data_IF_600137183874
#
_entry.id   IF_600137183874
#
_cell.length_a   1.000
_cell.length_b   1.000
_cell.length_c   1.000
_cell.angle_alpha   90.00
_cell.angle_beta   90.00
_cell.angle_gamma   90.00
#
_symmetry.space_group_name_H-M   'P 1'
#
loop_
_entity.id
_entity.type
_entity.pdbx_description
1 polymer ?
#
# COMPACT_ATOMS: atom_id res chain seq x y z
N UNK A 1 8.20 28.92 -0.52
CA UNK A 1 8.64 28.51 0.45
C UNK A 1 8.23 27.28 0.81
N UNK A 2 7.18 26.85 0.40
CA UNK A 2 6.67 25.31 0.29
C UNK A 2 7.87 24.15 -0.23
N UNK A 3 8.48 24.26 -1.31
CA UNK A 3 8.79 23.23 -2.18
C UNK A 3 9.76 21.95 -1.30
N UNK A 4 10.47 22.10 -0.29
CA UNK A 4 11.56 21.49 0.65
C UNK A 4 11.25 20.72 1.61
N UNK A 5 10.13 21.02 1.78
CA UNK A 5 9.71 19.75 3.29
C UNK A 5 10.65 18.24 4.03
N UNK A 6 10.45 18.02 2.53
CA UNK A 6 11.05 16.20 2.52
C UNK A 6 12.65 16.88 2.44
N UNK A 7 13.30 17.53 1.48
CA UNK A 7 14.54 18.21 1.54
C UNK A 7 14.91 18.74 3.46
N UNK A 8 14.14 19.56 3.62
CA UNK A 8 14.48 20.25 4.64
C UNK A 8 14.76 18.94 5.87
N UNK A 9 13.74 18.00 5.91
CA UNK A 9 13.84 16.98 6.46
C UNK A 9 15.24 16.13 6.64
N UNK A 10 15.56 15.98 5.42
CA UNK A 10 16.83 15.06 4.77
C UNK A 10 17.95 16.06 5.67
N UNK A 11 18.20 17.41 5.00
CA UNK A 11 19.27 18.01 5.94
C UNK A 11 19.24 17.97 7.08
N UNK A 12 18.37 17.99 8.08
CA UNK A 12 18.19 18.49 9.17
C UNK A 12 18.61 16.80 9.66
N UNK A 13 18.28 15.43 8.95
CA UNK A 13 19.03 14.67 9.86
C UNK A 13 20.59 14.65 9.16
N UNK A 14 20.77 14.99 8.21
CA UNK A 14 22.21 15.44 6.92
C UNK A 14 23.07 16.23 8.40
N UNK A 15 22.51 16.94 9.10
CA UNK A 15 23.28 17.89 9.81
C UNK A 15 23.73 17.43 11.29
N UNK A 16 22.41 16.94 11.53
CA UNK A 16 22.74 16.14 12.86
C UNK A 16 23.34 14.53 12.99
N UNK A 17 24.35 14.35 11.74
CA UNK A 17 25.23 13.31 11.40
C UNK A 17 24.07 11.90 11.62
N UNK A 18 22.76 12.24 11.67
CA UNK A 18 21.92 11.28 12.02
C UNK A 18 22.69 9.91 11.13
N UNK A 19 23.44 9.41 10.87
CA UNK A 19 23.38 7.81 10.14
C UNK A 19 22.52 7.08 10.00
N UNK A 20 22.09 6.23 8.01
CA UNK A 20 20.91 5.22 8.41
C UNK A 20 21.65 4.67 9.20
N UNK A 21 20.18 4.47 9.98
CA UNK A 21 20.62 3.15 11.34
C UNK A 21 21.36 3.34 12.67
N UNK A 22 21.69 5.04 12.52
CA UNK A 22 22.55 5.46 13.77
C UNK A 22 20.84 5.79 14.49
N UNK A 23 21.59 6.84 15.94
CA UNK A 23 20.65 7.29 17.06
C UNK A 23 19.30 6.86 16.90
N UNK A 24 19.05 6.09 17.54
CA UNK A 24 17.85 5.76 17.63
C UNK A 24 16.10 6.80 18.13
N UNK A 25 16.50 7.78 18.80
CA UNK A 25 15.76 8.79 19.75
C UNK A 25 15.35 10.27 18.62
N UNK A 26 16.00 10.37 17.50
CA UNK A 26 15.64 11.30 16.53
C UNK A 26 14.47 10.83 15.99
N UNK A 27 13.24 11.92 15.92
CA UNK A 27 12.32 11.28 14.39
C UNK A 27 11.24 12.55 14.45
N UNK A 28 11.04 13.15 13.52
CA UNK A 28 10.15 14.44 12.98
C UNK A 28 9.28 13.84 12.42
N UNK A 29 7.82 14.28 13.02
CA UNK A 29 6.51 13.66 12.98
C UNK A 29 6.14 14.50 11.89
N UNK A 30 6.15 14.63 11.73
CA UNK A 30 6.14 15.96 10.45
C UNK A 30 6.43 17.62 10.66
N UNK A 31 6.82 17.94 9.11
CA UNK A 31 7.33 19.27 9.21
C UNK A 31 6.65 20.06 8.09
N UNK A 32 5.44 20.72 8.20
CA UNK A 32 4.37 21.11 7.57
C UNK A 32 3.73 22.36 7.60
N UNK A 33 3.38 24.02 6.76
CA UNK A 33 2.52 24.71 7.23
C UNK A 33 1.48 24.60 7.01
N UNK A 34 0.85 23.12 6.59
CA UNK A 34 -0.72 22.66 6.24
C UNK A 34 -0.55 21.63 7.26
N UNK A 35 -0.51 20.51 7.92
CA UNK A 35 -0.45 19.76 8.66
C UNK A 35 0.21 19.14 9.88
N UNK A 36 0.40 18.64 10.75
CA UNK A 36 0.56 18.78 11.85
C UNK A 36 0.41 17.25 12.07
N UNK A 37 1.26 16.58 12.95
CA UNK A 37 0.87 15.06 13.31
C UNK A 37 1.03 14.76 14.80
N UNK A 38 0.14 14.95 15.96
CA UNK A 38 0.40 14.41 17.03
C UNK A 38 0.21 13.12 17.60
N UNK A 39 1.40 12.16 17.78
CA UNK A 39 1.12 10.88 17.93
C UNK A 39 2.11 10.47 18.93
N UNK A 40 1.91 9.47 19.50
CA UNK A 40 2.78 8.90 20.47
C UNK A 40 2.26 7.09 20.94
N UNK A 41 3.07 6.62 22.34
CA UNK A 41 2.50 4.85 22.70
C UNK A 41 1.62 5.39 23.80
N UNK A 42 0.46 5.80 23.03
CA UNK A 42 -0.64 5.96 23.64
C UNK A 42 -1.72 4.99 23.44
N UNK A 43 -2.59 4.98 24.71
CA UNK A 43 -4.02 4.57 24.46
C UNK A 43 -4.84 5.20 23.65
N UNK A 44 -6.01 5.14 23.00
CA UNK A 44 -6.70 5.82 22.15
C UNK A 44 -7.36 7.37 23.03
N UNK A 45 -7.57 7.03 24.11
CA UNK A 45 -8.43 7.82 25.06
C UNK A 45 -7.12 8.75 25.83
N UNK A 46 -5.76 8.46 25.61
CA UNK A 46 -4.94 9.52 26.50
C UNK A 46 -4.61 9.98 25.62
N UNK A 47 -4.95 10.38 24.63
CA UNK A 47 -4.03 11.56 23.51
C UNK A 47 -4.57 12.62 23.94
N UNK A 48 -6.25 13.04 24.15
CA UNK A 48 -6.47 14.77 24.31
C UNK A 48 -5.19 14.96 25.49
N UNK A 49 -6.07 14.10 26.74
CA UNK A 49 -4.81 14.25 28.30
C UNK A 49 -3.52 14.49 27.48
N UNK A 50 -2.80 13.86 27.41
CA UNK A 50 -1.14 13.94 27.13
C UNK A 50 -0.51 15.12 26.41
N UNK A 51 -1.33 15.47 25.87
CA UNK A 51 -1.99 16.82 24.62
C UNK A 51 -2.51 18.09 24.62
N UNK A 52 -3.06 18.11 26.12
CA UNK A 52 -4.05 18.75 26.58
C UNK A 52 -3.69 20.81 26.34
N UNK A 53 -2.40 21.08 26.89
CA UNK A 53 -2.16 22.65 26.27
C UNK A 53 -2.54 22.89 24.80
N UNK A 54 -2.12 21.29 23.79
CA UNK A 54 -2.17 22.12 22.51
C UNK A 54 -3.65 21.61 22.24
N UNK A 55 -4.28 20.15 22.36
CA UNK A 55 -5.15 19.45 21.66
C UNK A 55 -6.57 19.85 22.85
N UNK A 56 -6.25 20.53 23.87
CA UNK A 56 -7.47 20.97 25.06
C UNK A 56 -7.57 22.58 24.58
N UNK A 57 -7.29 23.15 23.21
CA UNK A 57 -7.00 24.44 23.43
C UNK A 57 -7.94 25.09 22.42
N UNK A 58 -8.74 25.82 22.49
CA UNK A 58 -10.22 26.04 21.48
C UNK A 58 -9.33 26.76 20.40
N UNK A 59 -8.22 27.14 20.70
CA UNK A 59 -7.52 28.05 19.38
C UNK A 59 -6.98 26.57 18.67
N UNK A 60 -6.89 25.35 19.02
CA UNK A 60 -6.80 24.10 17.85
C UNK A 60 -7.85 24.06 17.24
N UNK A 61 -8.05 24.26 15.83
CA UNK A 61 -9.08 24.20 14.88
C UNK A 61 -8.53 23.44 13.91
N UNK A 62 -9.09 22.56 13.33
CA UNK A 62 -9.29 22.14 11.79
C UNK A 62 -10.52 21.73 11.23
N UNK A 63 -9.95 21.84 9.50
CA UNK A 63 -10.73 21.55 8.80
C UNK A 63 -11.08 19.85 8.53
N UNK A 64 -10.15 19.05 9.09
CA UNK A 64 -9.95 17.78 9.06
C UNK A 64 -8.88 16.94 10.08
N UNK A 65 -9.28 15.78 9.97
CA UNK A 65 -8.93 15.11 10.75
C UNK A 65 -8.19 13.73 10.48
N UNK A 66 -7.12 13.10 10.40
CA UNK A 66 -6.57 11.71 10.29
C UNK A 66 -6.43 10.74 11.75
N UNK A 67 -7.11 10.01 11.98
CA UNK A 67 -6.55 8.88 13.50
C UNK A 67 -6.32 7.85 12.89
N UNK A 68 -5.28 7.37 13.75
CA UNK A 68 -5.02 6.44 13.76
C UNK A 68 -4.69 5.33 14.88
N UNK A 69 -5.21 4.03 15.53
CA UNK A 69 -4.78 3.58 16.66
C UNK A 69 -4.27 2.42 15.58
N UNK A 70 -2.46 2.12 16.34
CA UNK A 70 -2.07 0.99 15.76
C UNK A 70 -2.02 -0.74 16.67
N UNK A 71 -2.21 -1.24 16.40
CA UNK A 71 -2.12 -2.98 16.84
C UNK A 71 -0.16 -3.61 16.47
N UNK A 72 0.11 -3.76 17.85
CA UNK A 72 1.50 -4.13 17.50
C UNK A 72 1.76 -5.58 17.77
N UNK A 73 2.67 -6.17 16.56
CA UNK A 73 2.76 -7.73 17.08
C UNK A 73 4.46 -7.88 18.11
N UNK A 74 4.79 -6.59 18.10
CA UNK A 74 5.89 -6.78 18.79
C UNK A 74 5.87 -6.04 20.03
N UNK A 75 6.30 -6.32 21.09
CA UNK A 75 6.07 -6.29 22.53
C UNK A 75 7.06 -4.80 23.17
N UNK A 76 8.07 -4.08 22.32
CA UNK A 76 9.02 -3.55 22.26
C UNK A 76 8.26 -2.01 21.88
N UNK A 77 7.85 -1.05 22.22
CA UNK A 77 6.85 -0.33 21.75
C UNK A 77 8.49 1.13 21.37
N UNK A 78 7.54 1.26 20.12
CA UNK A 78 8.59 2.32 19.20
C UNK A 78 7.26 3.43 18.77
N UNK A 79 8.39 4.71 18.72
CA UNK A 79 7.34 6.28 18.92
C UNK A 79 7.17 6.57 17.81
N UNK A 80 8.42 6.75 16.84
CA UNK A 80 8.28 6.36 15.61
C UNK A 80 7.73 6.03 14.58
N UNK A 81 7.37 4.86 14.91
CA UNK A 81 6.66 3.61 14.24
C UNK A 81 5.17 3.88 14.45
N UNK A 82 4.28 4.61 15.61
CA UNK A 82 2.91 4.94 15.95
C UNK A 82 2.74 6.18 14.94
N UNK A 83 1.47 5.83 13.90
CA UNK A 83 0.63 6.54 13.42
C UNK A 83 -0.45 7.39 13.63
N UNK A 84 -0.98 8.66 12.74
CA UNK A 84 -0.11 8.80 11.14
C UNK A 84 1.24 9.12 11.10
N UNK A 85 1.92 8.83 9.69
CA UNK A 85 2.80 8.87 9.28
C UNK A 85 2.77 10.63 8.51
N UNK A 86 3.05 11.01 7.44
CA UNK A 86 3.38 12.32 7.67
C UNK A 86 2.10 12.28 6.35
N UNK A 87 1.94 11.66 5.38
CA UNK A 87 0.95 11.45 4.34
C UNK A 87 -0.13 10.58 4.36
N UNK A 88 -0.18 9.61 5.19
CA UNK A 88 -0.48 8.32 5.55
C UNK A 88 -0.91 7.67 6.85
N UNK A 89 -2.29 7.03 6.93
CA UNK A 89 -2.53 6.05 8.08
C UNK A 89 -3.17 4.87 7.39
N UNK A 90 -2.15 4.06 7.56
CA UNK A 90 -2.64 2.61 7.13
C UNK A 90 -2.89 1.43 8.21
N UNK A 91 -4.40 0.97 8.25
CA UNK A 91 -4.42 -0.42 8.87
C UNK A 91 -4.51 -1.45 7.95
N UNK A 92 -3.47 -2.11 8.66
CA UNK A 92 -3.09 -3.20 7.17
C UNK A 92 -1.48 -3.81 7.53
N UNK A 93 -1.28 -4.79 6.44
CA UNK A 93 -0.15 -5.05 6.21
C UNK A 93 0.51 -5.04 4.65
N UNK A 94 1.39 -4.97 4.64
CA UNK A 94 1.72 -4.47 3.05
C UNK A 94 2.92 -5.89 2.74
N UNK A 95 1.91 -7.45 2.16
CA UNK A 95 2.45 -8.46 1.99
C UNK A 95 3.97 -8.53 0.93
N UNK A 96 4.10 -7.66 -0.11
CA UNK A 96 4.82 -7.30 -0.68
C UNK A 96 5.85 -6.41 -0.92
N UNK A 97 6.56 -5.81 0.55
CA UNK A 97 7.16 -4.88 0.84
C UNK A 97 8.64 -5.18 0.39
N UNK A 98 9.55 -6.57 0.52
CA UNK A 98 10.56 -7.04 0.32
C UNK A 98 10.59 -6.61 -1.35
N UNK A 99 9.92 -7.27 -1.72
CA UNK A 99 10.06 -6.79 -3.61
C UNK A 99 9.80 -5.04 -3.50
N UNK A 100 8.76 -4.56 -3.55
CA UNK A 100 8.79 -2.96 -3.30
C UNK A 100 10.22 -2.47 -2.86
N UNK A 101 10.42 -2.28 -2.08
CA UNK A 101 12.07 -1.78 -1.22
C UNK A 101 12.62 -1.68 -2.32
N UNK A 102 12.98 -3.40 -2.72
CA UNK A 102 14.14 -3.65 -3.59
C UNK A 102 13.70 -2.83 -4.63
N UNK A 103 12.61 -2.74 -5.75
CA UNK A 103 12.39 -2.18 -6.26
C UNK A 103 12.92 -0.40 -6.59
N UNK A 104 12.20 -0.09 -5.55
CA UNK A 104 12.52 1.00 -5.46
C UNK A 104 13.84 1.19 -4.95
N UNK A 105 14.57 1.11 -4.25
CA UNK A 105 16.24 1.01 -4.56
C UNK A 105 17.08 0.77 -5.60
N UNK A 106 16.54 0.39 -6.92
CA UNK A 106 16.84 -0.11 -8.30
C UNK A 106 16.75 1.08 -9.11
N UNK A 107 15.65 1.78 -8.63
CA UNK A 107 15.12 3.15 -8.92
C UNK A 107 15.33 4.42 -8.53
N UNK A 108 16.07 4.31 -7.51
CA UNK A 108 17.06 5.69 -7.09
C UNK A 108 17.98 6.07 -7.40
N UNK A 109 19.04 5.22 -8.51
CA UNK A 109 19.65 5.43 -9.49
C UNK A 109 19.35 6.18 -10.70
N UNK A 110 18.22 6.23 -11.01
CA UNK A 110 17.57 6.53 -12.38
C UNK A 110 16.98 7.69 -11.82
N UNK A 111 17.00 8.12 -10.58
CA UNK A 111 16.15 9.56 -10.30
C UNK A 111 16.79 10.70 -11.13
N UNK A 112 16.25 11.48 -11.71
CA UNK A 112 16.30 12.73 -12.66
C UNK A 112 16.13 14.07 -11.43
N UNK A 113 17.80 14.74 -11.07
CA UNK A 113 17.60 15.41 -9.99
C UNK A 113 17.24 16.75 -10.50
N UNK A 114 17.19 17.21 -11.68
CA UNK A 114 17.15 18.39 -12.61
C UNK A 114 15.08 18.63 -12.43
N UNK A 115 14.74 17.10 -12.56
CA UNK A 115 13.38 17.36 -12.29
C UNK A 115 12.64 17.72 -11.38
N UNK A 116 13.87 17.12 -10.36
CA UNK A 116 13.16 17.15 -8.95
C UNK A 116 13.49 18.63 -8.31
N UNK A 117 14.17 19.61 -9.32
CA UNK A 117 14.98 20.87 -8.50
C UNK A 117 15.63 20.73 -7.95
N UNK A 118 16.00 19.55 -7.86
CA UNK A 118 17.13 19.53 -7.17
C UNK A 118 18.83 18.66 -7.57
N UNK A 119 19.62 19.69 -6.86
CA UNK A 119 21.10 19.22 -7.16
C UNK A 119 21.24 17.36 -6.96
N UNK A 120 22.73 17.17 -7.66
CA UNK A 120 22.92 16.19 -7.66
C UNK A 120 23.73 15.97 -6.14
N UNK A 121 23.89 16.95 -5.21
CA UNK A 121 24.47 16.91 -4.09
C UNK A 121 23.22 16.20 -3.12
N UNK A 122 21.97 17.35 -3.10
CA UNK A 122 20.78 17.13 -2.85
C UNK A 122 20.29 15.71 -2.66
N UNK A 123 20.04 15.64 -4.10
CA UNK A 123 19.78 13.71 -3.95
C UNK A 123 20.29 12.74 -3.21
N UNK A 124 21.93 12.81 -3.33
CA UNK A 124 22.40 11.98 -2.42
C UNK A 124 21.71 11.97 -1.19
N UNK A 125 21.49 13.12 -0.60
CA UNK A 125 20.84 13.12 0.91
C UNK A 125 19.57 12.54 1.33
N UNK A 126 18.96 12.79 -0.02
CA UNK A 126 17.41 12.18 0.03
C UNK A 126 17.83 10.57 -0.19
N UNK A 127 18.54 10.13 -0.27
CA UNK A 127 18.83 8.50 -0.64
C UNK A 127 19.30 8.18 0.93
N UNK A 128 18.79 7.10 0.99
CA UNK A 128 17.52 5.90 0.44
C UNK A 128 16.05 6.74 0.71
N UNK A 129 15.37 6.54 -0.16
CA UNK A 129 13.96 6.98 -0.40
C UNK A 129 13.30 6.20 1.07
N UNK A 130 13.31 4.90 1.14
CA UNK A 130 12.98 3.85 1.57
C UNK A 130 14.11 3.39 3.02
N UNK A 131 13.57 3.48 3.95
CA UNK A 131 14.76 3.21 5.43
C UNK A 131 14.72 2.15 5.62
N UNK A 132 15.16 0.95 5.37
CA UNK A 132 15.52 -0.49 6.01
C UNK A 132 15.11 -0.55 7.37
N UNK A 133 15.12 -0.13 8.13
CA UNK A 133 14.50 0.07 9.33
C UNK A 133 12.99 0.35 9.60
N UNK A 134 12.37 1.38 8.23
CA UNK A 134 10.89 1.43 8.79
C UNK A 134 9.99 0.53 8.68
N UNK A 135 9.10 1.03 9.11
CA UNK A 135 7.40 -0.15 9.39
C UNK A 135 7.54 -0.20 7.59
N UNK A 136 6.66 -1.40 7.42
CA UNK A 136 5.52 -1.54 6.16
C UNK A 136 4.91 0.43 5.52
N UNK A 137 4.46 0.88 6.58
CA UNK A 137 3.78 1.82 6.23
C UNK A 137 4.62 2.89 6.59
N UNK A 138 5.58 2.81 6.77
CA UNK A 138 6.54 4.35 6.55
C UNK A 138 7.48 4.02 5.47
N UNK A 139 7.29 2.84 4.91
CA UNK A 139 7.89 2.83 3.51
C UNK A 139 6.89 3.26 2.34
N UNK A 140 5.74 2.91 2.34
CA UNK A 140 4.92 3.39 1.38
C UNK A 140 4.53 4.76 1.68
N UNK A 141 4.62 5.67 3.27
CA UNK A 141 4.36 7.18 3.11
C UNK A 141 5.59 7.83 2.12
N UNK A 142 6.75 7.26 2.73
CA UNK A 142 8.22 7.18 1.89
C UNK A 142 8.26 7.32 0.43
N UNK A 143 7.41 6.45 -0.31
CA UNK A 143 7.13 6.42 -1.32
C UNK A 143 6.19 7.16 -2.16
N UNK A 144 5.16 7.23 -1.23
CA UNK A 144 4.06 8.20 -1.81
C UNK A 144 4.25 9.79 -1.39
N UNK A 145 5.22 9.58 -0.76
CA UNK A 145 5.23 11.62 -0.26
C UNK A 145 6.81 11.98 -1.89
N UNK A 146 7.34 10.87 -2.29
CA UNK A 146 8.10 11.67 -3.33
C UNK A 146 7.72 11.54 -4.41
N UNK A 147 6.44 10.56 -4.82
CA UNK A 147 5.62 10.67 -6.11
C UNK A 147 4.85 11.95 -6.08
N UNK A 148 4.37 12.74 -4.79
CA UNK A 148 3.37 13.76 -4.88
C UNK A 148 4.66 14.99 -4.61
N UNK A 149 5.97 14.96 -4.29
CA UNK A 149 6.83 16.11 -4.18
C UNK A 149 7.03 16.28 -5.94
N UNK A 150 7.30 15.28 -6.38
CA UNK A 150 7.51 14.90 -7.96
C UNK A 150 6.74 15.05 -8.88
N UNK A 151 5.22 15.83 -8.35
CA UNK A 151 4.55 16.80 -9.24
C UNK A 151 3.27 16.21 -9.78
N UNK A 152 3.16 14.44 -9.10
CA UNK A 152 1.97 13.65 -9.32
C UNK A 152 0.67 14.38 -8.09
N UNK A 153 -0.35 14.42 -8.73
CA UNK A 153 -1.09 14.87 -7.38
C UNK A 153 -1.13 13.27 -6.63
N UNK A 154 -2.05 13.62 -5.24
CA UNK A 154 -2.05 12.52 -4.06
C UNK A 154 -3.17 11.83 -4.45
N UNK A 155 -4.20 11.67 -5.03
CA UNK A 155 -5.38 10.31 -5.71
C UNK A 155 -4.14 10.12 -6.77
N UNK A 156 -3.52 10.60 -7.35
CA UNK A 156 -2.93 10.03 -8.89
C UNK A 156 -1.90 8.77 -8.00
N UNK A 157 -1.08 9.40 -7.35
CA UNK A 157 0.06 8.56 -7.13
C UNK A 157 -0.40 7.22 -5.65
N UNK A 158 -1.60 7.38 -5.25
CA UNK A 158 -2.58 6.68 -4.58
C UNK A 158 -2.68 6.09 -5.44
N UNK A 159 -3.06 5.81 -6.54
CA UNK A 159 -4.18 4.91 -8.09
C UNK A 159 -2.87 4.23 -8.49
N UNK A 160 -1.88 5.04 -8.10
CA UNK A 160 -0.09 3.88 -8.47
C UNK A 160 -0.28 2.77 -7.82
N UNK A 161 -0.07 3.72 -6.78
CA UNK A 161 0.66 2.60 -5.32
C UNK A 161 -0.26 1.06 -5.43
N UNK A 162 -1.41 1.42 -5.24
CA UNK A 162 -2.33 0.86 -4.83
C UNK A 162 -3.44 0.55 -5.81
N UNK A 163 -3.28 0.13 -7.15
CA UNK A 163 -4.67 0.05 -8.38
C UNK A 163 -5.30 -0.63 -8.19
N UNK A 164 -6.26 -0.63 -8.69
CA UNK A 164 -7.68 -1.75 -8.58
C UNK A 164 -7.17 -2.72 -9.22
N UNK A 165 -8.68 -4.26 -9.43
CA UNK A 165 -8.24 -5.45 -10.14
C UNK A 165 -8.16 -4.88 -11.32
N UNK A 166 -7.49 -4.55 -12.20
CA UNK A 166 -7.31 -4.62 -13.67
C UNK A 166 -7.33 -5.49 -14.36
N UNK A 167 -6.53 -6.80 -14.46
CA UNK A 167 -6.31 -7.63 -15.50
C UNK A 167 -7.22 -8.35 -15.76
N UNK A 168 -7.97 -8.79 -15.29
CA UNK A 168 -9.41 -9.51 -15.41
C UNK A 168 -10.68 -9.16 -15.71
N UNK A 169 -10.28 -7.70 -15.19
CA UNK A 169 -12.12 -6.78 -15.38
C UNK A 169 -12.39 -6.69 -16.66
N UNK A 170 -13.73 -7.45 -17.32
CA UNK A 170 -13.78 -7.24 -18.33
C UNK A 170 -15.23 -6.17 -18.42
N UNK A 171 -15.75 -5.40 -17.01
CA UNK A 171 -16.42 -4.40 -17.45
C UNK A 171 -15.77 -3.24 -17.20
N UNK A 172 -14.28 -3.29 -16.87
CA UNK A 172 -13.82 -1.89 -16.89
C UNK A 172 -13.40 -0.73 -18.36
N UNK A 173 -13.72 0.12 -18.10
CA UNK A 173 -13.13 1.29 -19.03
C UNK A 173 -11.95 0.69 -19.54
N UNK A 174 -12.17 1.12 -21.04
CA UNK A 174 -10.94 0.74 -21.95
C UNK A 174 -9.50 1.68 -21.44
N UNK A 175 -9.95 2.75 -20.97
CA UNK A 175 -9.11 3.88 -20.93
C UNK A 175 -8.48 3.89 -18.82
N UNK A 176 -9.42 3.36 -18.61
CA UNK A 176 -9.02 2.83 -17.69
C UNK A 176 -7.89 1.79 -17.11
N UNK A 177 -8.49 1.35 -17.78
CA UNK A 177 -7.13 -0.49 -18.01
C UNK A 177 -6.11 -0.16 -18.68
N UNK A 178 -5.89 0.81 -19.54
CA UNK A 178 -5.08 1.00 -20.27
C UNK A 178 -4.15 2.32 -19.14
N UNK A 179 -4.41 3.06 -18.69
CA UNK A 179 -4.00 3.62 -17.80
C UNK A 179 -3.46 2.87 -16.35
N UNK A 180 -3.79 1.65 -16.19
CA UNK A 180 -3.43 0.79 -14.95
C UNK A 180 -2.39 -0.27 -15.54
N UNK A 181 -2.70 -0.38 -16.95
CA UNK A 181 -1.30 -1.21 -17.82
C UNK A 181 -0.23 -0.22 -17.56
N UNK A 182 -0.15 0.56 -18.34
CA UNK A 182 0.61 1.84 -18.30
C UNK A 182 1.43 2.54 -16.85
N UNK A 183 0.52 1.89 -15.76
CA UNK A 183 1.43 2.29 -14.25
C UNK A 183 1.84 1.00 -13.62
N UNK A 184 1.41 -0.40 -14.06
CA UNK A 184 1.93 -1.26 -14.18
C UNK A 184 3.75 -1.45 -14.58
N UNK A 185 3.99 -0.96 -16.02
CA UNK A 185 5.36 -0.68 -16.15
C UNK A 185 6.43 -0.32 -15.27
N UNK A 186 5.83 1.25 -14.84
CA UNK A 186 6.60 2.43 -13.55
C UNK A 186 6.38 1.60 -12.57
N UNK A 187 5.63 0.94 -11.55
CA UNK A 187 5.37 0.75 -10.44
C UNK A 187 4.76 -0.27 -10.19
N UNK A 188 5.51 -1.43 -9.13
CA UNK A 188 4.67 -2.57 -9.10
C UNK A 188 3.68 -2.01 -8.03
N UNK A 189 2.53 -2.74 -7.51
CA UNK A 189 1.72 -2.99 -6.56
C UNK A 189 2.19 -3.11 -5.22
N UNK A 190 2.02 -2.46 -4.31
CA UNK A 190 2.18 -2.02 -2.86
C UNK A 190 0.96 -2.96 -2.48
N UNK A 191 1.00 -4.38 -2.75
CA UNK A 191 -0.15 -5.33 -2.48
C UNK A 191 -0.53 -6.02 -1.11
N UNK A 192 -1.04 -6.20 -0.11
CA UNK A 192 -1.24 -6.76 1.32
C UNK A 192 -2.48 -5.90 1.52
N UNK A 193 -3.38 -6.50 2.66
CA UNK A 193 -4.58 -6.00 3.29
C UNK A 193 -4.19 -4.92 3.85
N UNK A 194 -5.06 -3.96 3.11
CA UNK A 194 -4.42 -2.35 3.67
C UNK A 194 -6.04 -1.65 3.53
N UNK A 195 -6.35 -0.79 4.26
CA UNK A 195 -7.10 0.27 4.68
C UNK A 195 -6.29 1.65 5.17
N UNK A 196 -5.59 2.30 3.68
CA UNK A 196 -5.61 3.46 3.51
C UNK A 196 -5.68 4.63 2.84
N UNK A 197 -5.50 5.22 4.33
CA UNK A 197 -6.02 7.13 4.45
C UNK A 197 -4.88 7.71 4.30
N UNK A 198 -5.05 8.78 3.98
CA UNK A 198 -4.13 10.06 3.12
C UNK A 198 -4.75 11.12 3.11
N UNK A 199 -3.06 12.22 3.21
CA UNK A 199 -3.45 13.60 2.93
C UNK A 199 -2.61 14.38 2.93
N UNK A 200 -2.90 15.45 1.72
CA UNK A 200 -1.65 16.34 1.84
C UNK A 200 -1.81 18.07 2.14
N UNK A 201 -2.96 18.10 2.84
CA UNK A 201 -3.60 19.36 3.69
C UNK A 201 -4.41 19.96 2.30
N UNK A 202 -4.72 19.45 1.38
CA UNK A 202 -5.63 19.74 0.39
C UNK A 202 -6.85 18.65 0.12
N UNK A 203 -6.28 17.22 -0.11
CA UNK A 203 -6.94 16.36 -0.14
C UNK A 203 -6.85 15.43 1.11
N UNK A 204 -8.18 14.80 1.14
CA UNK A 204 -8.17 13.88 2.79
C UNK A 204 -8.99 13.00 1.90
N UNK A 205 -8.56 11.89 1.75
CA UNK A 205 -8.79 10.50 1.32
C UNK A 205 -8.88 9.25 1.83
N UNK A 206 -9.47 8.35 1.66
CA UNK A 206 -8.77 6.59 1.87
C UNK A 206 -9.51 5.73 0.63
N UNK A 207 -8.83 4.09 0.35
CA UNK A 207 -8.55 3.63 -0.38
C UNK A 207 -8.44 2.50 0.55
N UNK A 208 -9.03 0.97 0.05
CA UNK A 208 -8.63 -0.01 0.10
C UNK A 208 -7.48 -0.53 -0.99
N UNK A 209 -7.31 -1.11 -0.62
CA UNK A 209 -6.36 -2.56 -1.35
C UNK A 209 -7.55 -2.93 -2.38
N UNK A 210 -6.09 -4.18 -3.59
CA UNK A 210 -7.37 -4.58 -4.60
C UNK A 210 -8.38 -5.39 -4.18
N UNK A 211 -8.81 -6.10 -2.95
CA UNK A 211 -9.61 -7.03 -2.70
C UNK A 211 -10.38 -6.91 -1.90
N UNK A 212 -9.89 -5.55 -1.09
CA UNK A 212 -10.90 -4.73 0.03
C UNK A 212 -11.00 -5.66 0.95
N UNK A 213 -9.66 -5.79 1.57
CA UNK A 213 -9.34 -6.79 3.07
C UNK A 213 -9.49 -6.24 3.99
N UNK A 214 -9.71 -4.84 4.25
CA UNK A 214 -10.33 -4.27 5.29
C UNK A 214 -11.34 -3.50 5.48
N UNK A 215 -11.95 -3.65 6.69
CA UNK A 215 -13.53 -2.91 6.59
C UNK A 215 -13.43 -1.20 6.37
N UNK A 216 -14.19 -0.30 5.70
CA UNK A 216 -13.64 1.13 5.61
C UNK A 216 -15.36 1.67 5.46
N UNK A 217 -15.93 2.15 6.18
CA UNK A 217 -17.27 2.55 6.51
C UNK A 217 -17.10 4.13 6.23
N UNK A 218 -18.20 4.79 5.72
CA UNK A 218 -18.14 6.24 5.69
C UNK A 218 -19.55 6.96 5.86
N UNK A 219 -20.16 7.80 6.55
CA UNK A 219 -21.09 9.26 6.44
C UNK A 219 -20.67 10.14 5.36
N UNK A 220 -22.03 10.56 4.86
CA UNK A 220 -21.64 12.36 4.46
C UNK A 220 -23.21 12.37 5.28
N UNK A 221 -22.69 13.88 6.08
CA UNK A 221 -23.88 14.74 6.56
C UNK A 221 -24.60 15.82 5.62
N UNK A 222 -25.84 15.78 6.19
CA UNK A 222 -26.57 17.33 5.41
C UNK A 222 -25.68 18.93 6.30
N UNK A 223 -25.08 18.32 7.35
CA UNK A 223 -23.96 19.74 7.55
C UNK A 223 -23.09 19.93 7.01
N UNK A 224 -22.67 19.01 6.08
CA UNK A 224 -21.02 18.99 5.15
C UNK A 224 -20.14 18.11 5.69
N UNK A 225 -20.25 17.63 6.93
CA UNK A 225 -19.23 16.81 7.39
C UNK A 225 -19.40 15.39 6.47
N UNK A 226 -17.71 15.24 6.30
CA UNK A 226 -17.01 13.20 5.68
C UNK A 226 -17.24 12.40 7.20
N UNK A 227 -17.53 11.52 7.98
CA UNK A 227 -16.46 10.36 8.73
C UNK A 227 -16.49 9.44 7.82
N UNK A 228 -15.25 8.54 7.85
CA UNK A 228 -14.95 7.68 7.20
C UNK A 228 -14.03 6.94 8.60
N UNK A 229 -13.90 5.64 8.76
CA UNK A 229 -13.82 5.09 9.89
C UNK A 229 -13.58 3.30 9.23
N UNK A 230 -12.80 2.60 10.01
CA UNK A 230 -12.78 0.92 9.70
C UNK A 230 -13.98 0.38 10.82
N UNK A 231 -14.77 1.02 11.19
CA UNK A 231 -16.07 0.39 12.36
C UNK A 231 -17.27 1.56 12.08
N UNK A 232 -18.58 0.80 12.67
CA UNK A 232 -19.80 1.88 12.36
C UNK A 232 -19.94 2.37 14.06
N UNK A 233 -20.48 3.67 14.68
CA UNK A 233 -20.63 4.24 15.76
C UNK A 233 -19.15 5.00 16.84
N UNK A 234 -18.30 4.98 15.70
CA UNK A 234 -16.81 5.88 16.14
C UNK A 234 -17.56 6.76 16.46
N UNK A 235 -18.20 7.58 15.99
CA UNK A 235 -19.02 9.04 16.26
C UNK A 235 -20.22 8.74 16.49
N UNK A 236 -21.20 9.44 17.27
CA UNK A 236 -22.10 10.26 17.61
C UNK A 236 -22.67 10.91 16.24
N UNK A 237 -23.53 10.90 15.49
CA UNK A 237 -24.49 11.60 14.19
C UNK A 237 -25.40 11.35 14.42
N UNK A 238 -26.39 12.39 14.73
CA UNK A 238 -27.95 12.65 14.80
C UNK A 238 -28.00 12.04 13.27
N UNK A 239 -29.09 10.82 13.48
CA UNK A 239 -29.68 10.34 12.33
C UNK A 239 -30.47 10.60 11.16
N UNK A 240 -30.97 12.50 11.71
CA UNK A 240 -32.02 13.02 10.58
C UNK A 240 -30.59 14.39 9.89
N UNK A 241 -29.21 14.06 10.58
CA UNK A 241 -28.67 14.68 9.54
C UNK A 241 -27.76 14.10 8.60
N UNK A 242 -27.44 12.45 8.56
CA UNK A 242 -27.14 11.68 7.71
C UNK A 242 -27.88 11.97 6.30
N UNK A 243 -27.02 12.40 5.42
CA UNK A 243 -27.25 12.47 3.75
C UNK A 243 -27.07 11.15 3.03
N UNK A 244 -25.77 10.33 3.57
CA UNK A 244 -25.56 9.31 2.56
C UNK A 244 -24.58 8.23 3.38
N UNK A 245 -24.86 6.95 3.43
CA UNK A 245 -23.79 6.30 4.59
C UNK A 245 -23.68 5.41 2.84
N UNK A 246 -22.49 4.68 3.45
CA UNK A 246 -21.79 3.80 2.45
C UNK A 246 -20.75 3.47 3.05
N UNK A 247 -20.21 1.79 2.16
CA UNK A 247 -18.82 1.61 2.69
C UNK A 247 -17.75 1.60 1.17
N UNK A 248 -16.54 1.29 1.67
CA UNK A 248 -15.13 1.58 0.48
C UNK A 248 -15.78 0.26 -0.22
N UNK A 249 -15.60 0.04 -1.32
CA UNK A 249 -15.51 -1.48 -1.93
C UNK A 249 -14.20 -1.56 -2.71
N UNK A 250 -13.86 -2.79 -2.77
CA UNK A 250 -12.43 -2.70 -3.72
C UNK A 250 -12.07 -2.20 -4.93
N UNK A 251 -10.72 -0.93 -4.62
CA UNK A 251 -10.78 -0.22 -5.60
C UNK A 251 -11.28 1.17 -5.25
N UNK A 252 -12.32 1.17 -4.83
CA UNK A 252 -12.77 2.70 -4.71
C UNK A 252 -11.70 3.48 -3.95
N UNK A 253 -12.14 4.51 -4.09
CA UNK A 253 -11.56 5.95 -3.28
C UNK A 253 -12.49 7.41 -3.09
N UNK A 254 -12.51 6.91 -1.98
CA UNK A 254 -13.50 8.05 -1.06
C UNK A 254 -12.21 9.29 -0.83
N UNK A 255 -12.59 10.89 -1.95
CA UNK A 255 -12.06 11.66 -1.73
C UNK A 255 -12.49 12.93 -1.14
N UNK A 256 -12.11 13.84 -0.63
CA UNK A 256 -12.63 15.20 -0.46
C UNK A 256 -11.38 16.00 -0.75
N UNK A 257 -11.42 17.05 -1.85
CA UNK A 257 -11.15 18.16 -2.19
C UNK A 257 -11.51 19.43 -1.46
N UNK A 258 -10.54 20.00 -0.33
CA UNK A 258 -10.79 20.92 0.82
C UNK A 258 -11.23 22.12 -0.24
N UNK A 259 -10.17 22.13 -1.58
CA UNK A 259 -10.23 23.56 -2.38
C UNK A 259 -11.21 23.74 -3.52
N UNK A 260 -12.12 22.59 -3.75
CA UNK A 260 -13.07 22.84 -4.08
C UNK A 260 -14.70 22.63 -3.35
N UNK A 261 -14.39 22.48 -2.31
CA UNK A 261 -15.36 21.90 -1.14
C UNK A 261 -16.44 20.60 -1.68
N UNK A 262 -15.55 19.94 -2.10
CA UNK A 262 -16.40 18.93 -2.27
C UNK A 262 -16.58 17.30 -2.32
N UNK A 263 -17.22 15.95 -2.02
CA UNK A 263 -16.69 15.06 -2.34
C UNK A 263 -16.94 14.43 -3.14
N UNK A 264 -15.59 14.27 -3.70
CA UNK A 264 -15.30 13.53 -5.34
C UNK A 264 -15.95 12.29 -5.57
N UNK A 265 -16.29 12.30 -7.05
CA UNK A 265 -17.17 11.01 -7.43
C UNK A 265 -15.98 9.84 -8.01
N UNK A 266 -15.60 8.80 -7.31
CA UNK A 266 -14.68 7.88 -7.90
C UNK A 266 -14.74 7.53 -9.16
N UNK A 267 -16.05 7.45 -10.10
CA UNK A 267 -15.92 7.00 -11.62
C UNK A 267 -15.37 8.65 -12.23
N UNK A 268 -15.58 9.58 -11.92
CA UNK A 268 -15.23 10.69 -12.62
C UNK A 268 -13.48 10.91 -12.57
N UNK A 269 -13.30 10.72 -11.01
CA UNK A 269 -12.00 11.09 -10.75
C UNK A 269 -11.01 10.04 -11.56
N UNK A 270 -11.10 8.76 -11.37
CA UNK A 270 -10.79 7.62 -12.24
C UNK A 270 -10.35 8.19 -13.99
N UNK A 271 -11.93 8.37 -14.23
CA UNK A 271 -11.99 9.03 -15.83
C UNK A 271 -11.07 10.18 -16.06
N UNK A 272 -10.79 11.14 -15.06
CA UNK A 272 -10.05 12.60 -15.32
C UNK A 272 -8.65 12.01 -15.79
N UNK A 273 -7.99 10.78 -14.55
CA UNK A 273 -7.24 10.43 -14.97
C UNK A 273 -6.47 9.63 -16.38
N UNK A 274 -7.37 8.76 -16.56
CA UNK A 274 -7.56 8.00 -17.27
C UNK A 274 -7.30 8.44 -18.89
N UNK A 275 -7.96 9.64 -19.20
CA UNK A 275 -8.14 10.33 -20.16
C UNK A 275 -7.22 11.09 -20.12
N UNK A 276 -6.06 11.51 -19.07
CA UNK A 276 -5.75 12.82 -19.11
C UNK A 276 -4.16 12.21 -20.09
N UNK A 277 -3.81 10.63 -20.75
CA UNK A 277 -2.39 11.25 -21.26
C UNK A 277 -3.34 9.66 -22.17
N UNK A 278 -2.90 9.79 -23.46
CA UNK A 278 -3.23 8.40 -24.49
C UNK A 278 -2.38 7.08 -24.34
N UNK A 279 -2.86 6.47 -22.86
CA UNK A 279 -2.15 5.60 -22.77
C UNK A 279 -2.23 4.12 -23.34
N UNK A 280 -3.64 4.05 -24.37
CA UNK A 280 -4.10 3.05 -24.96
C UNK A 280 -2.90 3.06 -26.37
N UNK A 281 -2.48 4.04 -26.96
CA UNK A 281 -2.02 4.24 -27.46
C UNK A 281 -0.49 4.26 -27.71
N UNK A 282 -0.19 4.87 -26.37
CA UNK A 282 1.35 4.48 -25.76
C UNK A 282 1.69 2.93 -26.05
N UNK A 283 0.84 2.34 -25.26
CA UNK A 283 0.81 0.86 -25.20
C UNK A 283 0.97 -0.07 -26.67
N UNK A 284 -0.13 0.59 -27.72
CA UNK A 284 0.23 -0.24 -29.12
C UNK A 284 1.20 0.04 -29.25
N UNK A 285 2.13 1.18 -29.27
CA UNK A 285 3.31 1.33 -30.54
C UNK A 285 4.63 1.10 -29.35
N UNK A 286 4.73 0.85 -28.32
CA UNK A 286 5.39 0.37 -27.74
C UNK A 286 6.00 -0.87 -26.66
N UNK A 287 4.53 -1.37 -26.78
CA UNK A 287 4.21 -2.84 -25.63
C UNK A 287 5.19 -3.47 -26.73
N UNK A 288 6.51 -4.58 -26.27
CA UNK A 288 6.10 -5.53 -27.44
C UNK A 288 5.76 -6.95 -26.06
N UNK A 289 4.87 -7.96 -26.89
CA UNK A 289 4.89 -9.10 -26.03
C UNK A 289 5.85 -10.42 -26.81
N UNK A 290 5.91 -11.02 -25.79
CA UNK A 290 7.44 -12.33 -26.22
C UNK A 290 6.63 -12.90 -27.39
N UNK A 291 5.25 -13.31 -27.15
CA UNK A 291 4.61 -13.74 -28.43
C UNK A 291 5.04 -13.47 -29.71
N UNK A 292 5.11 -12.27 -30.02
CA UNK A 292 4.98 -11.65 -31.24
C UNK A 292 6.20 -11.92 -31.77
N UNK A 293 7.35 -11.58 -30.63
CA UNK A 293 8.62 -12.11 -31.02
C UNK A 293 8.80 -13.25 -31.53
N UNK A 294 8.12 -14.32 -30.65
CA UNK A 294 8.55 -15.87 -30.70
C UNK A 294 8.11 -16.22 -32.31
N UNK A 295 6.91 -15.60 -32.42
CA UNK A 295 5.89 -15.67 -33.92
C UNK A 295 6.41 -15.44 -35.01
N UNK A 296 7.85 -14.10 -34.62
CA UNK A 296 8.11 -13.60 -35.81
C UNK A 296 9.49 -14.56 -36.35
N UNK A 297 9.84 -15.66 -35.27
CA UNK A 297 10.80 -15.94 -35.93
C UNK A 297 10.59 -17.56 -36.65
N UNK A 298 11.57 -17.77 -37.15
CA UNK A 298 10.81 -19.38 -37.95
C UNK A 298 11.30 -20.43 -37.25
N UNK A 299 10.35 -21.00 -37.74
CA UNK A 299 10.49 -22.55 -36.39
C UNK A 299 11.65 -23.23 -36.50
N UNK A 300 12.66 -23.41 -37.26
CA UNK A 300 13.96 -24.12 -37.57
C UNK A 300 15.02 -23.19 -36.44
N UNK A 301 14.81 -22.00 -36.50
CA UNK A 301 15.50 -21.42 -35.18
C UNK A 301 15.10 -21.12 -34.52
N UNK A 302 13.70 -21.98 -33.77
CA UNK A 302 13.87 -21.91 -32.45
C UNK A 302 13.79 -23.21 -31.97
N UNK A 303 14.91 -24.30 -32.55
CA UNK A 303 15.17 -25.35 -32.43
C UNK A 303 16.55 -25.11 -30.86
N UNK A 304 16.34 -25.58 -29.99
CA UNK A 304 17.93 -25.54 -29.48
C UNK A 304 18.73 -26.69 -30.13
N UNK A 305 20.37 -25.56 -29.97
CA UNK A 305 21.39 -26.23 -30.50
C UNK A 305 21.76 -27.44 -29.78
N UNK A 306 22.12 -28.67 -30.41
CA UNK A 306 22.65 -29.70 -29.67
C UNK A 306 24.19 -29.45 -29.26
N UNK A 307 24.19 -29.14 -27.63
CA UNK A 307 25.19 -29.32 -26.82
C UNK A 307 26.04 -30.59 -26.95
N UNK A 308 27.19 -30.39 -27.82
CA UNK A 308 27.92 -31.60 -27.52
C UNK A 308 28.58 -31.93 -26.37
N UNK A 309 28.16 -33.38 -25.72
CA UNK A 309 28.31 -33.65 -24.60
C UNK A 309 27.32 -34.09 -23.21
N UNK A 310 25.76 -33.56 -24.41
CA UNK A 310 24.50 -34.07 -23.70
C UNK A 310 24.83 -35.99 -22.77
N UNK A 311 25.19 -35.42 -21.84
CA UNK A 311 24.86 -37.34 -21.24
C UNK A 311 23.37 -37.33 -20.86
N UNK A 312 22.63 -37.47 -21.32
CA UNK A 312 21.67 -38.29 -21.05
C UNK A 312 20.70 -38.47 -19.76
N UNK A 313 22.19 -39.09 -19.25
CA UNK A 313 21.87 -39.23 -17.43
C UNK A 313 21.27 -37.84 -16.92
N UNK A 314 22.02 -36.50 -16.76
CA UNK A 314 21.48 -35.89 -15.85
C UNK A 314 20.31 -34.53 -16.38
N UNK A 315 19.65 -35.02 -17.19
CA UNK A 315 18.33 -35.15 -17.63
C UNK A 315 17.50 -36.74 -17.15
N UNK A 316 18.23 -37.57 -17.29
CA UNK A 316 17.78 -39.09 -16.69
C UNK A 316 16.77 -39.43 -16.30
N UNK A 317 17.12 -38.79 -14.39
CA UNK A 317 16.29 -38.59 -13.28
C UNK A 317 15.02 -37.75 -13.43
N UNK A 318 15.48 -36.70 -14.14
CA UNK A 318 14.21 -35.77 -14.81
C UNK A 318 13.37 -36.91 -15.31
N UNK A 319 13.70 -37.63 -15.83
CA UNK A 319 12.31 -38.26 -17.08
C UNK A 319 11.80 -39.42 -16.68
N UNK A 320 12.48 -39.21 -14.99
CA UNK A 320 11.12 -40.28 -14.27
C UNK A 320 10.10 -39.56 -13.58
N UNK A 321 10.08 -38.15 -13.13
CA UNK A 321 9.75 -37.50 -12.51
C UNK A 321 8.94 -36.34 -13.21
N UNK A 322 9.11 -36.54 -14.80
CA UNK A 322 8.25 -35.77 -15.58
C UNK A 322 7.06 -36.15 -16.18
N UNK A 323 6.91 -37.34 -16.44
CA UNK A 323 5.67 -38.31 -16.84
C UNK A 323 4.81 -37.95 -16.20
N UNK A 324 5.21 -38.05 -14.54
CA UNK A 324 4.22 -37.26 -13.39
C UNK A 324 3.56 -36.04 -13.82
N UNK A 325 3.96 -35.25 -13.95
CA UNK A 325 3.79 -33.79 -13.80
C UNK A 325 3.02 -33.55 -15.56
N UNK A 326 3.55 -33.72 -16.31
CA UNK A 326 3.17 -33.51 -18.04
C UNK A 326 2.38 -34.24 -18.67
N UNK A 327 1.96 -35.54 -18.78
CA UNK A 327 1.20 -36.32 -19.15
C UNK A 327 -0.30 -36.87 -18.31
N UNK A 328 -1.32 -35.61 -18.32
CA UNK A 328 -2.15 -35.90 -17.64
C UNK A 328 -2.61 -34.87 -17.31
N UNK A 329 -3.83 -34.24 -17.27
CA UNK A 329 -4.83 -33.35 -16.42
C UNK A 329 -4.83 -34.04 -15.13
N UNK A 330 -3.89 -32.68 -14.75
CA UNK A 330 -3.77 -33.25 -13.22
C UNK A 330 -4.82 -32.58 -12.54
N UNK A 331 -6.13 -33.46 -11.88
CA UNK A 331 -6.88 -33.36 -11.38
C UNK A 331 -6.45 -33.01 -9.91
N UNK A 332 -7.34 -32.39 -9.53
CA UNK A 332 -6.07 -31.52 -7.81
C UNK A 332 -6.17 -32.87 -6.66
N UNK A 333 -6.42 -34.36 -7.36
CA UNK A 333 -6.04 -35.31 -6.22
C UNK A 333 -4.43 -35.90 -6.42
N UNK A 334 -3.13 -35.41 -6.52
CA UNK A 334 -2.15 -35.70 -7.00
C UNK A 334 -1.27 -35.04 -6.27
N UNK A 335 -1.42 -33.76 -5.90
CA UNK A 335 -0.73 -33.04 -5.10
C UNK A 335 -0.42 -33.79 -3.67
N UNK A 336 -1.01 -34.03 -2.91
CA UNK A 336 -0.88 -34.51 -1.33
C UNK A 336 -0.31 -36.03 -1.28
N UNK A 337 -0.03 -36.84 -2.26
CA UNK A 337 1.20 -38.15 -2.18
C UNK A 337 2.57 -37.40 -2.65
N UNK A 338 2.85 -36.69 -2.77
CA UNK A 338 3.70 -36.19 -3.20
C UNK A 338 4.34 -35.40 -2.37
N UNK A 339 3.76 -34.68 -1.42
CA UNK A 339 4.39 -33.88 -0.34
C UNK A 339 4.27 -34.95 1.00
N UNK A 340 4.25 -36.06 0.64
CA UNK A 340 4.35 -37.16 2.00
C UNK A 340 5.80 -37.66 1.38
N UNK A 341 6.14 -37.58 0.44
CA UNK A 341 7.38 -38.35 0.23
C UNK A 341 8.63 -37.30 0.25
N UNK A 342 8.04 -36.02 0.40
CA UNK A 342 8.68 -34.83 0.47
C UNK A 342 9.40 -34.69 2.07
N UNK A 343 8.82 -35.26 3.05
CA UNK A 343 9.24 -34.98 4.14
C UNK A 343 10.24 -36.03 4.68
N UNK A 344 10.44 -36.85 4.02
CA UNK A 344 11.43 -37.92 4.61
C UNK A 344 12.96 -37.60 4.29
N UNK A 345 13.60 -36.62 3.53
CA UNK A 345 14.96 -36.30 3.31
C UNK A 345 14.83 -34.85 3.83
N UNK A 346 14.27 -33.85 4.60
CA UNK A 346 14.67 -32.40 5.40
C UNK A 346 15.95 -32.95 6.16
N UNK A 347 17.15 -33.25 5.17
CA UNK A 347 18.60 -33.23 5.94
C UNK A 347 19.40 -33.01 4.69
N UNK A 348 20.61 -32.19 4.68
CA UNK A 348 21.99 -32.12 4.35
C UNK A 348 22.41 -33.00 4.44
N UNK A 349 22.03 -34.21 4.07
CA UNK A 349 22.95 -35.31 3.60
C UNK A 349 24.41 -35.07 2.75
N UNK A 350 25.49 -34.97 3.11
CA UNK A 350 26.31 -34.63 2.00
C UNK A 350 26.56 -35.57 1.05
N UNK A 351 25.94 -36.54 0.78
CA UNK A 351 25.71 -37.51 -0.30
C UNK A 351 24.89 -37.43 -1.70
N UNK A 352 23.81 -36.47 -1.52
CA UNK A 352 22.92 -36.01 -2.61
C UNK A 352 23.17 -34.96 -3.48
N UNK A 353 22.99 -35.24 -4.32
CA UNK A 353 23.33 -33.69 -5.21
C UNK A 353 21.86 -33.45 -4.94
N UNK A 354 21.37 -32.07 -4.48
CA UNK A 354 20.11 -31.67 -4.38
C UNK A 354 19.92 -30.40 -5.38
N UNK A 355 18.78 -29.99 -5.86
CA UNK A 355 18.82 -28.85 -6.62
C UNK A 355 18.52 -27.71 -5.87
N UNK A 356 19.20 -26.63 -6.39
CA UNK A 356 18.99 -24.98 -5.30
C UNK A 356 17.56 -24.98 -4.76
N UNK A 357 16.57 -25.31 -5.85
CA UNK A 357 15.51 -25.30 -5.51
C UNK A 357 14.45 -26.04 -4.54
N UNK A 358 15.09 -27.10 -3.99
CA UNK A 358 14.98 -28.22 -2.75
C UNK A 358 15.36 -27.20 -1.76
N UNK A 359 16.36 -26.52 -1.45
CA UNK A 359 16.61 -25.24 -0.37
C UNK A 359 15.84 -24.06 -0.14
N UNK A 360 14.59 -23.96 -1.15
CA UNK A 360 13.72 -22.35 -1.01
C UNK A 360 12.98 -22.71 -0.76
N UNK A 361 12.17 -22.15 0.84
CA UNK A 361 11.04 -23.03 1.73
C UNK A 361 10.24 -21.28 0.84
N UNK A 362 8.62 -21.84 0.28
CA UNK A 362 7.93 -20.82 0.12
C UNK A 362 7.22 -20.01 1.76
N UNK A 363 7.50 -18.72 1.65
CA UNK A 363 6.62 -18.26 2.76
C UNK A 363 5.13 -17.98 2.46
N UNK A 364 4.20 -19.39 3.46
CA UNK A 364 3.06 -18.71 3.27
C UNK A 364 2.20 -17.98 4.45
N UNK A 365 1.73 -17.17 4.01
CA UNK A 365 0.71 -15.92 5.08
C UNK A 365 -0.81 -16.87 5.15
N UNK A 366 -0.75 -17.86 6.39
CA UNK A 366 -2.42 -18.36 6.59
C UNK A 366 -3.12 -16.83 7.11
N UNK A 367 -3.63 -16.56 6.29
CA UNK A 367 -4.60 -15.76 7.25
C UNK A 367 -6.12 -16.15 7.63
N UNK A 368 -6.42 -16.57 9.02
CA UNK A 368 -7.81 -16.91 9.26
C UNK A 368 -8.75 -15.47 9.12
N UNK A 369 -9.70 -15.73 8.24
CA UNK A 369 -10.98 -15.29 8.36
C UNK A 369 -11.60 -16.19 9.40
N UNK A 370 -12.31 -15.09 10.10
CA UNK A 370 -13.25 -15.71 11.11
C UNK A 370 -14.69 -16.72 10.15
N UNK A 371 -14.53 -17.62 10.66
CA UNK A 371 -15.99 -17.89 9.90
C UNK A 371 -17.41 -16.75 10.64
N UNK A 372 -18.05 -16.24 9.02
CA UNK A 372 -18.78 -15.63 9.43
C UNK A 372 -20.41 -17.08 10.03
N UNK A 373 -20.45 -17.54 11.58
CA UNK A 373 -21.27 -17.80 12.08
C UNK A 373 -21.44 -17.38 13.53
N UNK A 374 -22.08 -17.03 13.97
CA UNK A 374 -22.60 -16.22 15.47
C UNK A 374 -21.44 -14.93 16.02
N UNK A 375 -21.80 -13.86 15.29
CA UNK A 375 -22.09 -12.47 15.49
C UNK A 375 -23.27 -11.85 15.13
N UNK A 376 -24.56 -12.34 15.33
CA UNK A 376 -25.55 -12.04 15.07
C UNK A 376 -25.86 -11.06 16.35
N UNK A 377 -25.90 -9.98 16.10
CA UNK A 377 -26.33 -9.12 17.52
C UNK A 377 -27.68 -8.78 16.82
N UNK A 378 -28.53 -9.43 17.54
CA UNK A 378 -30.12 -9.29 16.64
C UNK A 378 -30.64 -7.99 17.15
N UNK A 379 -31.25 -6.55 16.60
CA UNK A 379 -31.47 -5.58 17.06
C UNK A 379 -32.63 -5.34 17.98
N UNK A 380 -31.53 -4.53 19.05
CA UNK A 380 -32.48 -4.22 20.19
C UNK A 380 -32.12 -4.68 22.03
N UNK A 381 -30.81 -5.25 21.96
CA UNK A 381 -29.44 -5.33 22.93
C UNK A 381 -28.70 -4.51 23.10
N UNK A 382 -28.79 -3.74 23.98
CA UNK A 382 -27.18 -2.59 24.59
C UNK A 382 -26.32 -3.21 25.18
N UNK A 383 -25.74 -4.07 24.12
CA UNK A 383 -24.43 -4.49 24.69
C UNK A 383 -23.11 -3.41 24.20
N UNK A 384 -22.25 -3.13 25.28
CA UNK A 384 -21.17 -2.42 24.57
C UNK A 384 -19.75 -3.10 24.26
N UNK A 385 -19.74 -3.30 23.30
CA UNK A 385 -18.50 -4.00 22.50
C UNK A 385 -17.38 -2.77 22.72
N UNK A 386 -15.96 -3.11 23.32
CA UNK A 386 -14.66 -1.98 23.51
C UNK A 386 -14.29 -1.51 22.06
N UNK A 387 -15.35 -1.18 21.66
CA UNK A 387 -14.65 0.24 20.74
C UNK A 387 -14.60 1.64 21.19
N UNK A 388 -13.19 1.93 21.04
CA UNK A 388 -13.13 3.13 21.80
C UNK A 388 -13.73 4.28 20.75
N UNK A 389 -15.08 4.55 21.44
CA UNK A 389 -15.83 5.77 20.94
C UNK A 389 -15.00 6.68 21.04
N UNK A 390 -14.94 7.58 19.75
CA UNK A 390 -13.99 9.42 19.90
C UNK A 390 -14.99 10.10 20.52
N UNK A 391 -15.22 9.97 21.74
CA UNK A 391 -15.88 11.27 22.10
C UNK A 391 -15.30 12.41 22.39
N UNK A 392 -15.11 13.62 22.43
CA UNK A 392 -14.18 14.48 22.74
C UNK A 392 -13.13 15.21 21.71
N UNK A 393 -13.01 14.79 21.06
CA UNK A 393 -12.06 15.41 19.98
C UNK A 393 -13.13 15.93 18.36
N UNK A 394 -14.25 16.34 18.38
CA UNK A 394 -14.91 16.80 17.79
C UNK A 394 -14.59 18.02 17.54
N UNK A 395 -13.89 19.02 17.18
CA UNK A 395 -14.01 20.38 17.11
C UNK A 395 -14.47 21.13 15.65
N UNK A 396 -16.17 21.24 16.38
CA UNK A 396 -17.36 21.45 15.21
C UNK A 396 -16.85 23.21 14.48
N UNK A 397 -16.14 23.01 13.65
CA UNK A 397 -15.56 24.38 13.09
C UNK A 397 -16.91 24.77 12.05
N UNK A 398 -17.71 25.60 12.88
CA UNK A 398 -18.91 26.50 11.81
C UNK A 398 -18.05 27.49 11.11
N UNK A 399 -17.68 27.10 9.90
CA UNK A 399 -17.48 28.33 8.76
C UNK A 399 -18.46 29.30 8.71
N UNK A 400 -18.48 30.28 8.44
CA UNK A 400 -19.58 31.42 8.74
C UNK A 400 -20.29 31.50 6.94
#
# INVERSE_FOLDING_TARGET
MAEHFRLLYQLIRSALNLQHGGVRDFYICSLSSRTVVYKGQLKPNQLKEYYYADLGNERFTSYMALIHSRFSTNTFPSWDRAQPMRVLGHNGEINTLRGNVNWMKAREGLLKCKELGLSKNEMKKLLPIVDVSSSDSGAFDGVLELLVRAGRSLPEAVMMMTPEAWQNDKNMDPKRKALYEYNSFLMEPWDGPALVSFTDGRYLGATLDRNGLRPGRFYVTHSGQVIMASEVGVVDIPPEDVSRKGRLNPGMMLLVDFEKHTVVDDEALKQQYSRAKPYGTWLEKQKIELKNIVESVTKSSRACPPIAGEQKDVMGRYREIVPQLTHGSATKSHIPNIIRRMKSSKGCSKDQVDHLAAYIESEVIIGFLPRSHDMGAKPGEGGELPGHKVTDMQGITHYP
#
